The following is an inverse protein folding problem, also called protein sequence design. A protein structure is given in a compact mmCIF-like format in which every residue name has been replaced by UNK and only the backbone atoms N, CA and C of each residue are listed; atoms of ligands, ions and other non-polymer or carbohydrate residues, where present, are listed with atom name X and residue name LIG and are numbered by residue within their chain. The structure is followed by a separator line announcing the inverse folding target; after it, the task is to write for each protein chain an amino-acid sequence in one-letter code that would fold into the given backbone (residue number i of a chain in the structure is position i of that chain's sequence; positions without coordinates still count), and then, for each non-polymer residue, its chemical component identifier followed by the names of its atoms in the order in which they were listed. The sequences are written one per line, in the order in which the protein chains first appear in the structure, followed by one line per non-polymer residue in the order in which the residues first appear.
data_IF_447921960541
#
_entry.id   IF_447921960541
#
_cell.length_a   1.000
_cell.length_b   1.000
_cell.length_c   1.000
_cell.angle_alpha   90.00
_cell.angle_beta   90.00
_cell.angle_gamma   90.00
#
_symmetry.space_group_name_H-M   'P 1'
#
loop_
_entity.id
_entity.type
_entity.pdbx_description
1 polymer ?
#
# COMPACT_ATOMS: atom_id res chain seq x y z
N UNK A 1 -3.24 -7.30 -5.50
CA UNK A 1 -1.87 -6.87 -5.14
C UNK A 1 -1.34 -5.35 -5.12
N UNK A 2 -0.52 -5.45 -3.74
CA UNK A 2 -0.28 -3.85 -3.58
C UNK A 2 0.70 -3.49 -4.23
N UNK A 3 0.70 -1.97 -4.44
CA UNK A 3 2.19 -1.32 -5.44
C UNK A 3 2.61 -0.33 -4.08
N UNK A 4 4.08 -0.50 -4.11
CA UNK A 4 4.44 0.72 -3.10
C UNK A 4 5.04 1.71 -4.17
N UNK A 5 4.75 3.00 -4.00
CA UNK A 5 6.02 4.16 -4.56
C UNK A 5 5.95 5.37 -3.40
N UNK A 6 7.42 5.63 -3.69
CA UNK A 6 8.10 6.58 -2.69
C UNK A 6 7.92 8.00 -3.05
N UNK A 7 7.65 8.52 -2.17
CA UNK A 7 7.20 10.25 -2.55
C UNK A 7 7.96 10.50 -1.83
N UNK A 8 9.10 11.39 -1.81
CA UNK A 8 9.98 12.20 -1.08
C UNK A 8 10.44 11.21 0.40
N UNK A 9 9.61 11.82 1.41
CA UNK A 9 9.64 11.21 2.49
C UNK A 9 8.72 10.38 3.03
N UNK A 10 7.67 10.17 2.24
CA UNK A 10 6.91 9.10 2.64
C UNK A 10 6.72 8.38 1.61
N UNK A 11 5.33 7.18 1.63
CA UNK A 11 5.32 6.33 1.04
C UNK A 11 3.84 5.91 0.37
N UNK A 12 3.58 5.43 -0.64
CA UNK A 12 2.08 5.98 -0.97
C UNK A 12 2.27 3.93 -1.61
N UNK A 13 1.01 3.71 -0.92
CA UNK A 13 0.38 2.07 -0.86
C UNK A 13 -0.84 2.08 -2.07
N UNK A 14 -0.56 1.46 -2.80
CA UNK A 14 -1.73 1.42 -3.87
C UNK A 14 -2.73 -0.25 -3.57
N UNK A 15 -3.81 -0.29 -3.54
CA UNK A 15 -4.17 -1.70 -3.60
C UNK A 15 -5.46 -1.59 -5.03
N UNK A 16 -5.06 -2.64 -6.07
CA UNK A 16 -6.23 -2.56 -6.89
C UNK A 16 -6.85 -3.72 -6.26
N UNK A 17 -8.14 -2.98 -6.65
CA UNK A 17 -9.53 -3.98 -6.36
C UNK A 17 -10.10 -4.76 -7.41
N UNK A 18 -9.84 -4.51 -8.25
CA UNK A 18 -10.21 -5.59 -9.18
C UNK A 18 -11.13 -5.04 -10.14
N UNK A 19 -12.39 -5.77 -10.68
CA UNK A 19 -13.60 -5.61 -11.33
C UNK A 19 -14.71 -6.07 -10.55
N UNK A 20 -16.19 -4.88 -10.60
CA UNK A 20 -17.34 -5.44 -9.69
C UNK A 20 -17.96 -6.55 -10.63
N UNK A 21 -19.33 -6.99 -10.11
CA UNK A 21 -20.32 -8.19 -11.11
C UNK A 21 -19.93 -7.13 -12.23
N UNK A 22 -20.43 -6.17 -12.43
CA UNK A 22 -20.84 -5.94 -14.05
C UNK A 22 -19.45 -5.38 -15.06
N UNK A 23 -18.79 -6.20 -14.34
CA UNK A 23 -17.21 -5.97 -15.03
C UNK A 23 -16.28 -4.47 -15.46
N UNK A 24 -17.17 -3.36 -14.50
CA UNK A 24 -16.25 -2.13 -14.15
C UNK A 24 -15.54 -2.18 -13.28
N UNK A 25 -14.14 -1.59 -13.68
CA UNK A 25 -13.01 -1.43 -12.78
C UNK A 25 -13.08 -0.57 -11.57
N UNK A 26 -13.11 -1.65 -10.31
CA UNK A 26 -13.48 -0.84 -9.00
C UNK A 26 -11.82 -0.18 -8.67
N UNK A 27 -12.24 1.68 -8.35
CA UNK A 27 -10.99 2.29 -8.04
C UNK A 27 -9.97 2.03 -7.60
N UNK A 28 -8.77 2.18 -7.85
CA UNK A 28 -7.89 0.92 -6.36
C UNK A 28 -7.93 2.39 -4.82
N UNK A 29 -7.53 1.30 -4.09
CA UNK A 29 -7.42 1.92 -2.68
C UNK A 29 -5.79 2.82 -2.50
N UNK A 30 -5.79 3.68 -2.28
CA UNK A 30 -4.37 4.39 -1.59
C UNK A 30 -4.37 4.76 -0.27
N UNK A 31 -3.04 4.32 0.46
CA UNK A 31 -3.03 5.15 1.25
C UNK A 31 -1.38 5.88 1.64
N UNK A 32 -1.19 7.46 2.35
CA UNK A 32 0.09 7.65 2.12
C UNK A 32 0.66 6.77 3.48
N UNK A 33 1.69 6.48 3.88
CA UNK A 33 2.46 6.02 5.03
C UNK A 33 3.41 6.75 5.07
N UNK A 34 3.80 6.81 6.73
CA UNK A 34 5.25 8.00 7.14
C UNK A 34 6.42 6.37 7.93
N UNK A 35 7.05 5.83 7.08
CA UNK A 35 8.28 4.92 7.97
C UNK A 35 8.85 5.84 9.08
N UNK A 36 8.67 5.31 10.37
CA UNK A 36 9.93 5.82 11.51
C UNK A 36 10.86 6.28 10.96
N UNK A 37 11.80 7.20 11.60
CA UNK A 37 12.86 7.66 11.21
C UNK A 37 14.07 6.54 11.70
N UNK A 38 13.50 5.71 12.83
CA UNK A 38 14.53 4.74 13.46
C UNK A 38 14.73 3.47 12.74
N UNK A 39 14.13 3.05 11.74
CA UNK A 39 14.04 2.09 10.70
C UNK A 39 15.18 2.66 9.58
N UNK A 40 16.15 1.02 9.60
CA UNK A 40 17.54 0.73 8.36
C UNK A 40 16.77 0.56 7.08
N UNK A 41 17.09 1.09 6.02
CA UNK A 41 16.06 1.05 5.10
C UNK A 41 15.83 -0.72 4.48
N UNK A 42 16.39 -1.47 5.15
CA UNK A 42 15.64 -2.96 5.15
C UNK A 42 14.46 -3.24 6.00
N UNK A 43 14.43 -2.24 7.10
CA UNK A 43 13.33 -2.75 8.09
C UNK A 43 12.61 -1.77 7.36
N UNK A 44 12.30 -1.10 6.56
CA UNK A 44 11.46 0.20 6.30
C UNK A 44 10.71 -0.62 4.81
N UNK A 45 11.72 -1.40 4.59
CA UNK A 45 10.92 -1.90 3.11
C UNK A 45 10.11 -3.18 3.87
N UNK A 46 10.49 -3.92 4.98
CA UNK A 46 9.67 -5.10 5.17
C UNK A 46 8.80 -4.35 6.25
N UNK A 47 8.68 -3.32 6.74
CA UNK A 47 7.47 -2.81 7.11
C UNK A 47 6.43 -2.14 6.07
N UNK A 48 7.20 -1.88 5.35
CA UNK A 48 6.14 -0.91 4.02
C UNK A 48 5.62 -2.70 3.82
N UNK A 49 5.73 -3.66 3.21
CA UNK A 49 5.42 -4.79 3.48
C UNK A 49 4.40 -5.04 3.85
N UNK A 50 4.27 -5.06 5.32
CA UNK A 50 3.78 -5.52 6.32
C UNK A 50 2.22 -4.64 6.25
N UNK A 51 2.58 -3.17 6.12
CA UNK A 51 1.69 -2.27 5.90
C UNK A 51 0.41 -2.44 4.69
N UNK A 52 1.38 -2.86 3.52
CA UNK A 52 0.57 -3.00 2.38
C UNK A 52 -0.66 -4.80 2.74
N UNK A 53 0.01 -5.30 3.54
CA UNK A 53 -0.93 -6.37 3.85
C UNK A 53 -1.82 -6.50 4.62
N UNK A 54 -1.78 -5.30 5.99
CA UNK A 54 -2.56 -4.82 6.36
C UNK A 54 -3.79 -4.34 5.83
N UNK A 55 -3.24 -3.13 4.66
CA UNK A 55 -4.17 -2.42 3.79
C UNK A 55 -4.83 -3.25 3.35
N UNK A 56 -4.46 -4.26 2.44
CA UNK A 56 -5.05 -5.13 1.41
C UNK A 56 -5.82 -5.69 2.08
N UNK A 57 -5.80 -6.26 3.79
CA UNK A 57 -6.99 -6.90 3.81
C UNK A 57 -8.60 -6.05 4.81
N UNK A 58 -8.03 -4.79 5.17
CA UNK A 58 -9.05 -4.11 5.86
C UNK A 58 -9.83 -3.09 4.45
N UNK A 59 -8.97 -4.00 2.99
CA UNK A 59 -9.99 -3.02 1.62
C UNK A 59 -11.14 -4.09 1.38
N UNK A 60 -10.94 -5.33 1.77
CA UNK A 60 -11.77 -6.33 1.53
C UNK A 60 -13.23 -6.44 2.27
#
# INVERSE_FOLDING_TARGET
MASIRKRGSSYLIVVSMGYDYNGKRIKPQQKTVHPPEELTPKQVEKWLNEQAVLFERSCK
#
